data_IF_698367348001
#
_entry.id   IF_698367348001
#
_cell.length_a   1.000
_cell.length_b   1.000
_cell.length_c   1.000
_cell.angle_alpha   90.00
_cell.angle_beta   90.00
_cell.angle_gamma   90.00
#
_symmetry.space_group_name_H-M   'P 1'
#
loop_
_entity.id
_entity.type
_entity.pdbx_description
1 polymer ?
#
# COMPACT_ATOMS: atom_id res chain seq x y z
N UNK A 1 5.46 4.32 10.22
CA UNK A 1 3.89 4.98 9.98
C UNK A 1 2.79 5.99 9.43
N UNK A 2 2.10 5.48 8.67
CA UNK A 2 1.73 6.57 8.02
C UNK A 2 -0.28 6.38 7.62
N UNK A 3 -0.77 5.02 8.27
CA UNK A 3 -2.18 4.65 8.34
C UNK A 3 -2.65 5.76 9.28
N UNK A 4 -1.96 6.28 10.55
CA UNK A 4 -2.47 7.29 11.60
C UNK A 4 -2.23 8.35 11.28
N UNK A 5 -1.34 8.92 10.62
CA UNK A 5 -1.62 10.48 10.44
C UNK A 5 -2.22 10.81 9.28
N UNK A 6 -2.56 9.86 8.04
CA UNK A 6 -3.50 10.40 7.03
C UNK A 6 -4.86 10.28 7.73
N UNK A 7 -5.09 9.29 8.32
CA UNK A 7 -6.68 8.95 9.10
C UNK A 7 -6.81 9.77 9.96
N UNK A 8 -5.65 10.80 11.27
CA UNK A 8 -6.02 11.63 12.25
C UNK A 8 -5.73 12.86 12.29
N UNK A 9 -4.66 13.02 11.05
CA UNK A 9 -4.17 14.39 11.04
C UNK A 9 -4.68 15.04 9.60
N UNK A 10 -5.36 14.43 8.78
CA UNK A 10 -6.15 15.60 7.80
C UNK A 10 -8.03 14.81 8.07
N UNK A 11 -8.16 16.32 8.05
CA UNK A 11 -9.87 16.50 7.62
C UNK A 11 -10.44 16.53 6.34
N UNK A 12 -11.42 15.15 5.91
CA UNK A 12 -11.41 15.03 4.69
C UNK A 12 -12.99 16.03 4.37
N UNK A 13 -13.31 17.03 3.69
CA UNK A 13 -14.88 17.54 3.52
C UNK A 13 -15.61 16.37 3.20
N UNK A 14 -15.54 15.15 2.22
CA UNK A 14 -16.37 14.44 2.32
C UNK A 14 -15.69 12.73 2.40
N UNK A 15 -16.50 12.18 2.40
CA UNK A 15 -16.17 10.47 2.26
C UNK A 15 -15.65 10.42 1.02
N UNK A 16 -16.08 10.46 -0.29
CA UNK A 16 -15.46 10.51 -1.20
C UNK A 16 -14.49 11.21 -1.57
N UNK A 17 -13.70 11.81 -0.81
CA UNK A 17 -12.74 12.36 -1.46
C UNK A 17 -11.72 11.76 -0.20
N UNK A 18 -11.93 11.33 0.96
CA UNK A 18 -11.11 10.36 1.88
C UNK A 18 -11.02 9.34 1.18
N UNK A 19 -11.79 8.47 0.24
CA UNK A 19 -11.67 7.39 -0.01
C UNK A 19 -10.63 7.50 -1.26
N UNK A 20 -11.01 8.69 -2.41
CA UNK A 20 -10.10 8.71 -3.28
C UNK A 20 -8.60 8.79 -3.18
N UNK A 21 -8.43 9.48 -1.72
CA UNK A 21 -6.84 10.05 -0.99
C UNK A 21 -6.50 8.60 -0.83
N UNK A 22 -6.98 7.67 -0.15
CA UNK A 22 -6.92 6.42 1.00
C UNK A 22 -6.53 5.60 -0.79
N UNK A 23 -7.43 5.49 -1.62
CA UNK A 23 -6.68 4.65 -2.82
C UNK A 23 -5.78 5.01 -2.90
N UNK A 24 -5.30 6.40 -3.45
CA UNK A 24 -4.31 6.62 -4.31
C UNK A 24 -2.96 6.44 -2.98
N UNK A 25 -3.15 6.23 -2.07
CA UNK A 25 -1.46 5.97 -1.37
C UNK A 25 -1.49 4.94 -0.62
N UNK A 26 -2.58 3.88 -0.93
CA UNK A 26 -2.57 2.09 -1.28
C UNK A 26 -2.16 2.11 -2.58
N UNK A 27 -2.57 2.62 -3.91
CA UNK A 27 -1.73 2.23 -5.06
C UNK A 27 -0.43 2.59 -5.18
N UNK A 28 -0.39 4.16 -4.77
CA UNK A 28 1.13 4.75 -5.55
C UNK A 28 2.08 4.60 -4.36
N UNK A 29 1.93 4.76 -3.62
CA UNK A 29 2.96 4.43 -2.15
C UNK A 29 2.90 2.83 -1.44
N UNK A 30 1.93 2.86 -0.58
CA UNK A 30 1.84 1.44 0.18
C UNK A 30 2.10 0.46 -1.31
N UNK A 31 1.56 -0.04 -1.50
CA UNK A 31 2.12 -1.23 -2.45
C UNK A 31 3.51 -1.15 -3.30
N UNK A 32 3.82 0.20 -3.97
CA UNK A 32 4.72 0.13 -4.59
C UNK A 32 6.17 0.92 -4.22
N UNK A 33 5.80 1.54 -2.76
CA UNK A 33 6.92 2.17 -2.53
C UNK A 33 7.61 1.95 -0.65
N UNK A 34 6.06 1.42 -0.06
CA UNK A 34 6.23 1.12 1.38
C UNK A 34 7.33 -0.30 1.26
N UNK A 35 8.26 -0.28 2.03
CA UNK A 35 9.53 -1.02 2.20
C UNK A 35 8.44 -1.93 3.74
N UNK A 36 8.76 -3.41 3.83
CA UNK A 36 8.12 -3.59 5.19
C UNK A 36 9.17 -4.86 5.45
N UNK A 37 10.18 -4.84 6.95
CA UNK A 37 10.95 -6.03 7.45
C UNK A 37 10.40 -7.04 7.85
N UNK A 38 9.34 -6.93 8.00
CA UNK A 38 8.30 -8.23 8.08
C UNK A 38 8.23 -9.27 6.62
N UNK A 39 8.71 -8.74 5.37
CA UNK A 39 8.76 -8.94 4.29
C UNK A 39 9.93 -9.20 4.00
N UNK A 40 11.38 -8.95 4.21
CA UNK A 40 12.72 -8.65 3.76
C UNK A 40 12.68 -7.64 3.29
N UNK A 41 12.33 -6.41 4.04
CA UNK A 41 12.69 -5.05 3.34
C UNK A 41 11.61 -4.93 1.57
N UNK A 42 11.49 -6.10 1.43
CA UNK A 42 10.84 -5.78 0.12
C UNK A 42 8.88 -4.88 0.38
N UNK A 43 8.28 -4.04 -1.06
CA UNK A 43 7.40 -4.09 -1.16
C UNK A 43 6.50 -4.78 -1.40
N UNK A 44 4.84 -5.01 -1.24
CA UNK A 44 3.87 -5.68 -1.18
C UNK A 44 3.86 -6.10 -2.50
N UNK A 45 3.98 -4.72 -3.59
CA UNK A 45 4.24 -5.37 -5.10
C UNK A 45 5.20 -6.70 -5.37
N UNK A 46 6.34 -6.38 -5.20
CA UNK A 46 7.14 -7.45 -5.07
C UNK A 46 7.12 -8.96 -4.67
N UNK A 47 6.71 -8.79 -3.53
CA UNK A 47 5.72 -10.16 -2.77
C UNK A 47 4.99 -10.65 -3.52
N UNK A 48 4.60 -10.24 -4.17
CA UNK A 48 3.03 -10.71 -5.09
C UNK A 48 3.33 -10.91 -6.53
N UNK A 49 4.27 -10.15 -6.71
CA UNK A 49 5.14 -10.74 -7.94
C UNK A 49 6.12 -11.77 -7.94
N UNK A 50 7.01 -12.18 -6.64
CA UNK A 50 7.20 -13.17 -6.62
C UNK A 50 6.82 -14.82 -6.48
N UNK A 51 5.46 -14.35 -5.67
CA UNK A 51 4.14 -15.32 -5.60
C UNK A 51 3.83 -16.05 -6.69
N UNK A 52 3.18 -14.91 -7.60
CA UNK A 52 2.97 -15.25 -8.82
C UNK A 52 3.48 -15.92 -10.03
N UNK A 53 5.06 -15.15 -10.02
CA UNK A 53 6.03 -16.18 -11.02
C UNK A 53 6.35 -17.43 -10.55
N UNK A 54 6.12 -17.48 -9.29
CA UNK A 54 6.64 -19.12 -8.33
C UNK A 54 5.25 -19.89 -9.03
N UNK A 55 4.18 -19.09 -9.04
CA UNK A 55 2.93 -20.67 -9.50
C UNK A 55 2.90 -20.28 -10.87
N UNK A 56 3.72 -19.99 -11.79
CA UNK A 56 3.79 -19.42 -13.15
C UNK A 56 4.60 -20.64 -13.53
N UNK A 57 5.43 -20.76 -12.63
CA UNK A 57 7.02 -21.48 -13.28
C UNK A 57 6.83 -23.15 -12.75
N UNK A 58 5.35 -23.87 -11.84
CA UNK A 58 5.20 -24.75 -11.52
C UNK A 58 3.98 -25.35 -11.74
#
# INVERSE_FOLDING_TARGET
MLKIERVYRHVYPTRKKAQKDIANYIEVFYNRKRIHSGIDYKTPQEVRNEYLNRQLAA
#
